data_IF_348060214610
#
_entry.id   IF_348060214610
#
_cell.length_a   1.000
_cell.length_b   1.000
_cell.length_c   1.000
_cell.angle_alpha   90.00
_cell.angle_beta   90.00
_cell.angle_gamma   90.00
#
_symmetry.space_group_name_H-M   'P 1'
#
loop_
_entity.id
_entity.type
_entity.pdbx_description
1 polymer ?
#
# COMPACT_ATOMS: atom_id res chain seq x y z
N UNK A 1 -11.56 33.22 -1.01
CA UNK A 1 -11.27 32.36 -2.10
C UNK A 1 -9.87 31.59 -1.33
N UNK A 2 -10.33 30.36 -0.35
CA UNK A 2 -9.12 30.25 0.12
C UNK A 2 -8.99 28.61 -0.96
N UNK A 3 -8.08 28.56 -1.31
CA UNK A 3 -7.69 27.17 -2.10
C UNK A 3 -6.87 26.16 -0.50
N UNK A 4 -7.78 25.21 -0.96
CA UNK A 4 -7.53 23.85 0.52
C UNK A 4 -6.32 23.84 -0.14
N UNK A 5 -5.35 23.56 0.29
CA UNK A 5 -3.67 23.31 -0.45
C UNK A 5 -3.10 23.08 0.57
N UNK A 6 -3.61 22.06 1.72
CA UNK A 6 -3.18 21.19 3.14
C UNK A 6 -3.19 20.04 3.29
N UNK A 7 -3.49 19.28 1.88
CA UNK A 7 -3.53 17.54 2.20
C UNK A 7 -2.42 17.30 1.12
N UNK A 8 -2.04 16.67 1.24
CA UNK A 8 -0.75 16.30 0.68
C UNK A 8 -1.44 14.98 -0.65
N UNK A 9 -1.22 14.71 -1.47
CA UNK A 9 -1.22 14.13 -3.06
C UNK A 9 -1.12 12.64 -2.26
N UNK A 10 -1.92 11.63 -3.00
CA UNK A 10 -1.55 10.21 -2.35
C UNK A 10 -0.32 9.50 -3.51
N UNK A 11 0.26 9.21 -3.47
CA UNK A 11 1.32 7.86 -4.29
C UNK A 11 0.47 7.63 -5.20
N UNK A 12 1.33 7.79 -6.63
CA UNK A 12 0.66 6.62 -7.70
C UNK A 12 0.56 5.61 -7.26
N UNK A 13 -1.15 5.10 -7.99
CA UNK A 13 -1.75 3.65 -7.90
C UNK A 13 -1.72 3.61 -6.12
N UNK A 14 -2.23 4.37 -5.50
CA UNK A 14 -2.99 3.96 -4.12
C UNK A 14 -4.28 4.85 -4.37
N UNK A 15 -4.89 3.73 -3.94
CA UNK A 15 -6.98 3.63 -4.00
C UNK A 15 -7.30 4.65 -2.93
N UNK A 16 -6.57 4.41 -1.59
CA UNK A 16 -6.96 5.38 -0.52
C UNK A 16 -6.13 5.96 0.54
N UNK A 17 -6.64 6.41 1.10
CA UNK A 17 -5.88 6.40 3.00
C UNK A 17 -6.84 6.71 3.77
N UNK A 18 -6.57 6.48 5.03
CA UNK A 18 -7.28 6.54 6.37
C UNK A 18 -6.88 7.71 6.96
N UNK A 19 -7.78 8.31 8.09
CA UNK A 19 -7.62 9.69 8.46
C UNK A 19 -6.65 9.81 9.10
N UNK A 20 -6.36 11.06 9.26
CA UNK A 20 -4.72 11.16 10.12
C UNK A 20 -4.63 10.95 11.58
N UNK A 21 -3.56 10.29 12.16
CA UNK A 21 -3.34 9.61 13.30
C UNK A 21 -2.30 9.91 14.05
N UNK A 22 -2.25 10.76 15.32
CA UNK A 22 -1.05 10.91 16.37
C UNK A 22 -0.90 10.15 17.20
N UNK A 23 0.38 9.56 16.63
CA UNK A 23 1.16 8.48 17.37
C UNK A 23 2.50 9.15 17.96
N UNK A 24 2.57 9.37 19.33
CA UNK A 24 3.32 10.47 20.29
C UNK A 24 3.64 11.44 19.46
N UNK A 25 4.46 12.00 18.51
CA UNK A 25 5.02 13.25 17.90
C UNK A 25 4.27 13.48 16.82
N UNK A 26 4.69 12.12 16.36
CA UNK A 26 4.34 11.50 14.29
C UNK A 26 2.72 11.80 14.06
N UNK A 27 2.20 12.92 13.14
CA UNK A 27 1.35 12.52 12.73
C UNK A 27 1.41 12.20 11.71
N UNK A 28 0.53 11.04 10.90
CA UNK A 28 0.42 10.27 10.00
C UNK A 28 -0.73 9.68 9.10
N UNK A 29 -1.16 9.23 8.39
CA UNK A 29 -2.23 8.18 7.88
C UNK A 29 -1.41 7.03 6.70
N UNK A 30 -2.35 5.69 6.75
CA UNK A 30 -2.58 5.02 6.07
C UNK A 30 -2.58 4.84 4.88
N UNK A 31 -1.52 5.20 3.88
CA UNK A 31 -2.51 4.95 2.54
C UNK A 31 -1.86 3.89 1.66
N UNK A 32 -3.17 3.06 0.93
CA UNK A 32 -3.04 2.07 0.38
C UNK A 32 -3.55 1.60 -1.18
N UNK A 33 -3.64 0.62 -1.32
CA UNK A 33 -3.86 -0.03 -2.49
C UNK A 33 -5.19 -0.83 -2.57
N UNK A 34 -5.93 -0.65 -4.14
CA UNK A 34 -7.25 -1.81 -4.01
C UNK A 34 -6.38 -3.29 -3.64
N UNK A 35 -7.27 -3.97 -2.67
CA UNK A 35 -6.51 -5.85 -2.50
C UNK A 35 -6.49 -6.56 -4.25
N UNK A 36 -6.09 -6.71 -4.63
CA UNK A 36 -5.81 -7.22 -5.72
C UNK A 36 -6.08 -8.77 -5.62
N UNK A 37 -6.99 -9.46 -5.53
CA UNK A 37 -7.74 -10.75 -6.16
C UNK A 37 -7.16 -12.01 -6.83
N UNK A 38 -6.93 -12.85 -6.87
CA UNK A 38 -6.74 -13.87 -7.52
C UNK A 38 -8.36 -14.67 -7.69
N UNK A 39 -8.50 -14.77 -9.45
CA UNK A 39 -10.34 -15.10 -9.32
C UNK A 39 -9.98 -16.94 -9.03
N UNK A 40 -11.63 -16.68 -8.30
CA UNK A 40 -11.96 -17.95 -8.10
C UNK A 40 -11.32 -18.66 -6.41
N UNK A 41 -10.44 -17.56 -5.60
CA UNK A 41 -10.17 -17.65 -4.04
C UNK A 41 -9.82 -16.67 -3.71
N UNK A 42 -10.11 -16.28 -1.97
CA UNK A 42 -10.08 -15.49 -1.37
C UNK A 42 -8.64 -14.78 -0.71
N UNK A 43 -7.35 -15.40 -1.91
CA UNK A 43 -6.32 -14.51 -1.61
C UNK A 43 -6.13 -13.12 -2.31
N UNK A 44 -5.74 -12.34 -1.49
CA UNK A 44 -5.63 -11.03 -1.84
C UNK A 44 -3.75 -10.27 -1.79
N UNK A 45 -4.08 -9.37 -2.29
CA UNK A 45 -2.60 -8.71 -1.98
C UNK A 45 -2.72 -7.19 -2.01
N UNK A 46 -2.55 -6.34 -1.15
CA UNK A 46 -2.93 -4.98 -1.05
C UNK A 46 -1.27 -4.32 -0.92
N UNK A 47 -0.88 -3.19 -1.04
CA UNK A 47 0.42 -2.35 -0.41
C UNK A 47 -0.17 -1.33 0.47
N UNK A 48 0.65 -0.74 1.86
CA UNK A 48 0.03 0.19 2.43
C UNK A 48 1.66 0.79 3.18
N UNK A 49 1.53 2.24 3.18
CA UNK A 49 2.74 2.64 3.77
C UNK A 49 2.12 4.28 4.67
N UNK A 50 3.10 4.04 5.33
CA UNK A 50 2.69 5.47 6.37
C UNK A 50 2.90 6.73 5.07
N UNK A 51 2.07 7.80 5.84
CA UNK A 51 2.04 8.84 4.72
C UNK A 51 2.23 10.14 5.58
N UNK A 52 3.30 11.27 5.61
CA UNK A 52 3.21 12.14 6.54
C UNK A 52 2.45 13.77 5.74
N UNK A 53 2.37 14.56 6.71
CA UNK A 53 1.76 15.70 6.27
C UNK A 53 2.65 16.59 5.36
N UNK A 54 3.71 16.47 5.00
CA UNK A 54 4.82 17.01 3.89
C UNK A 54 4.62 16.02 2.44
N UNK A 55 3.80 15.17 2.82
CA UNK A 55 3.57 14.17 1.25
C UNK A 55 4.70 13.24 0.83
N UNK A 56 5.75 13.35 1.96
CA UNK A 56 6.63 11.99 2.13
C UNK A 56 6.30 10.51 2.95
N UNK A 57 6.45 9.47 2.35
CA UNK A 57 5.96 7.97 3.12
C UNK A 57 7.33 7.84 3.66
N UNK A 58 7.33 7.31 5.27
CA UNK A 58 7.68 7.00 6.34
C UNK A 58 8.67 6.14 6.03
N UNK A 59 10.09 5.91 6.41
CA UNK A 59 10.95 4.92 5.86
C UNK A 59 11.18 4.20 7.01
N UNK A 60 11.44 4.40 8.51
CA UNK A 60 11.37 3.68 9.77
C UNK A 60 10.29 2.72 9.62
N UNK A 61 8.77 3.06 9.15
CA UNK A 61 7.66 1.48 8.34
C UNK A 61 7.83 1.85 7.04
N UNK A 62 8.14 1.43 6.23
CA UNK A 62 8.48 1.25 4.81
C UNK A 62 7.11 0.45 4.37
N UNK A 63 6.93 0.94 3.29
CA UNK A 63 6.06 0.33 2.30
C UNK A 63 5.63 -1.32 2.44
N UNK A 64 4.43 -1.77 3.02
CA UNK A 64 4.28 -2.65 3.32
C UNK A 64 3.51 -3.58 2.25
N UNK A 65 4.22 -4.96 2.14
CA UNK A 65 3.18 -6.02 0.67
C UNK A 65 2.18 -6.73 2.22
N UNK A 66 1.08 -6.72 1.85
CA UNK A 66 0.07 -7.70 2.77
C UNK A 66 -0.41 -8.72 2.17
N UNK A 67 0.07 -10.14 2.08
CA UNK A 67 -0.58 -11.04 2.04
C UNK A 67 -1.73 -11.86 2.22
N UNK A 68 -2.99 -11.09 2.19
CA UNK A 68 -3.96 -12.30 3.01
C UNK A 68 -4.49 -13.29 1.80
N UNK A 69 -4.20 -14.50 2.68
CA UNK A 69 -4.38 -15.88 2.20
C UNK A 69 -5.50 -16.42 2.91
N UNK A 70 -6.64 -16.59 2.45
CA UNK A 70 -7.90 -16.73 2.42
C UNK A 70 -8.63 -18.36 2.08
N UNK A 71 -8.72 -18.87 2.63
CA UNK A 71 -9.47 -20.46 2.42
C UNK A 71 -8.25 -21.91 2.65
N UNK A 72 -9.33 -22.70 3.06
CA UNK A 72 -8.80 -23.66 3.92
C UNK A 72 -8.40 -24.90 2.89
N UNK A 73 -8.04 -24.45 1.47
CA UNK A 73 -7.77 -25.02 0.27
C UNK A 73 -6.39 -25.07 -0.29
N UNK A 74 -6.02 -25.85 -0.97
CA UNK A 74 -4.36 -25.81 -1.94
C UNK A 74 -4.98 -24.45 -3.09
N UNK A 75 -4.15 -23.84 -3.33
CA UNK A 75 -4.10 -23.16 -4.68
C UNK A 75 -3.87 -24.05 -6.10
N UNK A 76 -4.71 -24.15 -6.68
CA UNK A 76 -4.00 -24.77 -8.15
C UNK A 76 -2.99 -24.32 -8.66
N UNK A 77 -1.83 -25.07 -9.57
CA UNK A 77 -0.87 -24.48 -10.20
C UNK A 77 -1.43 -22.98 -11.08
N UNK A 78 -2.54 -22.83 -11.86
CA UNK A 78 -3.00 -21.38 -11.98
C UNK A 78 -3.23 -20.36 -11.46
N UNK A 79 -4.07 -20.98 -10.13
CA UNK A 79 -4.16 -19.91 -9.19
C UNK A 79 -2.98 -19.03 -8.57
N UNK A 80 -1.90 -20.52 -8.23
CA UNK A 80 -0.75 -19.82 -7.57
C UNK A 80 0.49 -19.02 -8.79
N UNK A 81 0.28 -19.09 -10.23
CA UNK A 81 0.86 -18.48 -10.87
C UNK A 81 0.00 -17.09 -10.93
N UNK A 82 -1.29 -16.74 -10.76
CA UNK A 82 -1.62 -15.74 -11.03
C UNK A 82 -1.20 -14.93 -9.41
N UNK A 83 -1.32 -15.47 -8.49
CA UNK A 83 -0.80 -15.09 -7.31
C UNK A 83 0.49 -14.61 -7.46
N UNK A 84 1.57 -15.41 -7.65
CA UNK A 84 3.04 -14.57 -8.18
C UNK A 84 3.23 -13.96 -9.14
N UNK A 85 2.25 -13.62 -10.19
CA UNK A 85 2.16 -12.18 -10.70
C UNK A 85 1.51 -10.97 -9.99
N UNK A 86 0.37 -10.93 -9.28
CA UNK A 86 0.11 -10.25 -8.49
C UNK A 86 1.47 -9.80 -7.31
N UNK A 87 2.29 -10.46 -6.98
CA UNK A 87 2.87 -10.36 -6.03
C UNK A 87 4.09 -9.43 -6.48
N UNK A 88 4.41 -10.01 -7.81
CA UNK A 88 5.61 -9.49 -8.89
C UNK A 88 5.33 -7.57 -8.94
N UNK A 89 4.03 -7.70 -9.16
CA UNK A 89 3.33 -6.21 -9.50
C UNK A 89 2.90 -5.53 -8.43
N UNK A 90 2.75 -6.19 -7.44
CA UNK A 90 3.08 -5.14 -5.90
C UNK A 90 4.50 -4.99 -5.46
N UNK A 91 5.51 -5.51 -6.01
CA UNK A 91 6.41 -5.11 -5.40
C UNK A 91 7.31 -4.46 -6.51
N UNK A 92 7.01 -4.55 -8.19
CA UNK A 92 7.31 -2.59 -8.71
C UNK A 92 6.98 -1.95 -8.11
N UNK A 93 5.03 -1.74 -7.53
CA UNK A 93 5.02 -0.87 -7.14
C UNK A 93 5.35 -0.68 -6.21
N UNK A 94 5.76 -0.94 -4.85
CA UNK A 94 6.85 -0.65 -3.48
C UNK A 94 7.92 -0.31 -3.89
N UNK A 95 8.59 -0.64 -4.78
CA UNK A 95 10.07 0.10 -5.17
C UNK A 95 9.71 1.36 -6.15
N UNK A 96 8.88 1.51 -6.54
CA UNK A 96 8.27 2.89 -6.70
C UNK A 96 8.11 3.74 -5.64
N UNK A 97 6.74 3.12 -5.05
CA UNK A 97 6.95 4.24 -3.31
C UNK A 97 8.26 4.47 -3.05
N UNK A 98 9.23 3.56 -2.56
CA UNK A 98 10.14 3.60 -2.20
C UNK A 98 11.19 4.80 -2.17
N UNK A 99 11.17 5.21 -3.66
CA UNK A 99 11.56 6.35 -3.88
C UNK A 99 11.07 7.49 -3.88
N UNK A 100 9.86 7.58 -2.94
CA UNK A 100 9.07 8.41 -2.65
C UNK A 100 9.16 8.79 -0.92
N UNK A 101 10.41 8.34 -0.34
CA UNK A 101 11.21 8.19 0.94
C UNK A 101 12.19 9.17 0.96
N UNK A 102 11.85 9.88 2.22
CA UNK A 102 12.65 11.28 2.65
C UNK A 102 14.10 10.95 2.73
N UNK A 103 15.02 11.63 2.19
CA UNK A 103 16.57 11.59 2.68
C UNK A 103 16.37 12.02 3.76
N UNK A 104 17.24 11.86 4.71
CA UNK A 104 17.65 12.66 6.02
C UNK A 104 18.32 13.25 5.66
#
# INVERSE_FOLDING_TARGET
>A
MTTNDGVPALPWGAAGCTEWELDGDELYRIVYTDEQRVDGCEHGVHLSALQHPDGSLSRDNPTEIYVYIAGDGPLSGAQSRALAQILLDAAEQADGWAALESSE
#
